data_IF_595519114514
#
_entry.id   IF_595519114514
#
_cell.length_a   1.000
_cell.length_b   1.000
_cell.length_c   1.000
_cell.angle_alpha   90.00
_cell.angle_beta   90.00
_cell.angle_gamma   90.00
#
_symmetry.space_group_name_H-M   'P 1'
#
loop_
_entity.id
_entity.type
_entity.pdbx_description
1 polymer ?
#
# COMPACT_ATOMS: atom_id res chain seq x y z
N UNK A 1 23.33 -60.59 21.90
CA UNK A 1 23.71 -59.50 20.66
C UNK A 1 23.86 -59.64 18.95
N UNK A 2 22.82 -58.95 18.38
CA UNK A 2 22.26 -59.36 16.94
C UNK A 2 22.96 -58.70 16.16
N UNK A 3 24.01 -59.27 15.02
CA UNK A 3 25.00 -58.33 14.51
C UNK A 3 24.43 -57.67 12.96
N UNK A 4 23.00 -58.58 12.57
CA UNK A 4 22.37 -58.17 11.32
C UNK A 4 21.56 -56.57 11.16
N UNK A 5 21.81 -55.71 12.64
CA UNK A 5 20.57 -54.91 12.73
C UNK A 5 21.05 -54.00 13.81
N UNK A 6 21.67 -52.48 13.57
CA UNK A 6 22.57 -51.69 14.24
C UNK A 6 20.91 -51.04 14.61
N UNK A 7 20.64 -50.92 15.55
CA UNK A 7 19.24 -50.04 16.11
C UNK A 7 19.95 -48.60 16.22
N UNK A 8 21.00 -48.93 17.32
CA UNK A 8 21.54 -47.50 17.85
C UNK A 8 22.34 -46.53 16.57
N UNK A 9 22.96 -47.14 15.55
CA UNK A 9 22.75 -46.26 14.38
C UNK A 9 21.93 -46.13 13.43
N UNK A 10 20.80 -46.54 13.63
CA UNK A 10 19.73 -46.27 12.61
C UNK A 10 18.79 -45.04 13.98
N UNK A 11 18.83 -45.57 14.90
CA UNK A 11 18.50 -43.52 16.04
C UNK A 11 19.37 -42.92 15.97
N UNK A 12 20.77 -43.19 15.97
CA UNK A 12 21.53 -42.00 15.72
C UNK A 12 20.93 -41.14 14.43
N UNK A 13 21.33 -41.99 13.02
CA UNK A 13 20.53 -41.03 12.16
C UNK A 13 19.44 -40.67 12.00
N UNK A 14 18.39 -41.61 12.46
CA UNK A 14 17.34 -40.42 12.51
C UNK A 14 17.55 -39.36 13.17
N UNK A 15 18.06 -39.29 13.96
CA UNK A 15 18.37 -37.87 15.16
C UNK A 15 18.85 -36.82 14.19
N UNK A 16 19.93 -37.00 13.73
CA UNK A 16 21.02 -36.49 13.09
C UNK A 16 19.90 -35.95 11.68
N UNK A 17 19.03 -37.12 11.10
CA UNK A 17 18.49 -36.21 9.98
C UNK A 17 17.12 -34.86 10.37
N UNK A 18 16.64 -35.35 11.66
CA UNK A 18 15.89 -34.60 12.44
C UNK A 18 16.43 -33.47 13.08
N UNK A 19 17.57 -33.17 13.10
CA UNK A 19 18.08 -32.28 13.22
C UNK A 19 18.60 -31.26 12.26
N UNK A 20 18.98 -32.27 11.12
CA UNK A 20 19.18 -31.42 10.14
C UNK A 20 18.38 -30.67 9.33
N UNK A 21 17.00 -31.01 9.19
CA UNK A 21 15.60 -30.71 9.12
C UNK A 21 15.56 -28.88 9.84
N UNK A 22 15.69 -29.08 10.77
CA UNK A 22 15.61 -28.24 11.98
C UNK A 22 16.60 -27.22 11.57
N UNK A 23 17.70 -27.23 11.24
CA UNK A 23 18.83 -26.26 10.99
C UNK A 23 18.26 -26.25 9.75
N UNK A 24 18.42 -26.53 8.77
CA UNK A 24 17.64 -25.84 7.88
C UNK A 24 16.14 -24.80 7.72
N UNK A 25 15.17 -25.18 7.77
CA UNK A 25 13.76 -24.45 8.46
C UNK A 25 14.87 -23.39 9.53
N UNK A 26 15.25 -23.06 10.41
CA UNK A 26 15.89 -22.17 11.03
C UNK A 26 17.16 -21.24 10.27
N UNK A 27 18.13 -21.68 9.20
CA UNK A 27 18.60 -20.83 8.03
C UNK A 27 17.74 -20.43 6.94
N UNK A 28 16.56 -20.94 6.60
CA UNK A 28 15.04 -20.63 5.73
C UNK A 28 14.71 -19.04 6.35
N UNK A 29 14.51 -19.12 7.73
CA UNK A 29 14.09 -17.90 8.67
C UNK A 29 15.04 -16.72 8.68
N UNK A 30 16.26 -17.21 8.85
CA UNK A 30 17.29 -16.29 8.99
C UNK A 30 17.69 -15.15 7.54
N UNK A 31 17.33 -16.68 6.75
CA UNK A 31 17.72 -15.80 5.33
C UNK A 31 16.27 -14.50 4.46
N UNK A 32 15.21 -15.06 5.08
CA UNK A 32 14.38 -14.63 4.65
C UNK A 32 13.99 -13.03 5.51
N UNK A 33 14.53 -13.41 6.59
CA UNK A 33 14.18 -12.47 7.56
C UNK A 33 12.76 -12.35 8.26
N UNK A 34 11.93 -13.63 7.57
CA UNK A 34 10.34 -13.53 7.60
C UNK A 34 10.39 -14.48 9.18
N UNK A 35 9.50 -14.40 10.34
CA UNK A 35 9.44 -15.79 11.23
C UNK A 35 8.29 -16.68 10.64
N UNK A 36 7.52 -16.19 9.58
CA UNK A 36 6.54 -16.88 8.89
C UNK A 36 6.75 -17.11 7.35
N UNK A 37 7.20 -18.64 6.99
CA UNK A 37 7.50 -18.29 5.59
C UNK A 37 6.63 -19.10 4.87
N UNK A 38 5.75 -20.22 5.50
CA UNK A 38 5.34 -21.33 4.43
C UNK A 38 3.99 -21.54 5.82
N UNK A 39 3.17 -21.57 5.09
CA UNK A 39 1.43 -22.03 5.72
C UNK A 39 1.59 -22.92 6.78
N UNK A 40 2.53 -23.93 6.53
CA UNK A 40 2.68 -24.95 7.17
C UNK A 40 3.41 -24.54 8.96
N UNK A 41 4.01 -23.33 8.90
CA UNK A 41 4.52 -23.12 10.14
C UNK A 41 3.73 -22.08 10.96
N UNK A 42 2.49 -21.75 10.35
CA UNK A 42 1.72 -20.43 10.97
C UNK A 42 0.47 -20.36 9.92
N UNK A 43 -0.63 -21.13 9.64
CA UNK A 43 -1.32 -20.74 8.86
C UNK A 43 -2.22 -19.41 9.43
N UNK A 44 -2.87 -19.35 10.66
CA UNK A 44 -3.21 -18.27 10.88
C UNK A 44 -3.05 -16.81 10.93
N UNK A 45 -1.50 -17.10 11.37
CA UNK A 45 -1.06 -15.97 11.24
C UNK A 45 -0.15 -15.38 10.01
N UNK A 46 -0.07 -16.17 9.10
CA UNK A 46 0.21 -16.17 7.75
C UNK A 46 -1.11 -14.94 6.89
N UNK A 47 -2.34 -15.53 7.05
CA UNK A 47 -3.57 -15.20 6.84
C UNK A 47 -3.74 -14.06 7.26
N UNK A 48 -3.68 -13.76 8.00
CA UNK A 48 -3.79 -12.38 9.12
C UNK A 48 -2.47 -11.34 8.41
N UNK A 49 -0.97 -11.67 8.60
CA UNK A 49 -0.11 -10.95 7.76
C UNK A 49 -0.49 -10.41 6.20
N UNK A 50 -1.12 -11.71 5.39
CA UNK A 50 -1.13 -10.91 4.18
C UNK A 50 -2.84 -10.42 4.09
N UNK A 51 -3.76 -10.44 5.18
CA UNK A 51 -4.68 -9.21 4.72
C UNK A 51 -4.27 -7.99 5.45
N UNK A 52 -3.12 -7.99 6.59
CA UNK A 52 -2.56 -6.77 6.71
C UNK A 52 -1.84 -6.48 5.49
N UNK A 53 -0.95 -7.02 4.75
CA UNK A 53 -0.49 -6.74 3.70
C UNK A 53 -1.60 -6.20 2.51
N UNK A 54 -2.31 -6.31 2.66
CA UNK A 54 -3.76 -6.48 1.47
C UNK A 54 -4.05 -5.18 1.90
N UNK A 55 -4.34 -4.81 3.25
CA UNK A 55 -5.16 -3.49 3.99
C UNK A 55 -4.28 -2.30 3.62
N UNK A 56 -2.80 -2.61 3.90
CA UNK A 56 -1.80 -1.75 3.80
C UNK A 56 -1.53 -1.17 2.42
N UNK A 57 -1.74 -2.00 1.48
CA UNK A 57 -1.98 -1.41 -0.04
C UNK A 57 -2.88 -0.56 -0.50
N UNK A 58 -4.06 -0.89 0.06
CA UNK A 58 -5.75 -0.30 0.03
C UNK A 58 -5.05 0.97 0.55
N UNK A 59 -5.19 1.31 1.81
CA UNK A 59 -4.28 2.29 2.19
C UNK A 59 -3.68 3.61 1.59
N UNK A 60 -2.72 2.64 1.54
CA UNK A 60 -1.32 3.32 0.10
C UNK A 60 -1.82 4.20 -1.49
N UNK A 61 -3.00 3.07 -1.50
CA UNK A 61 -4.12 3.75 -2.82
C UNK A 61 -4.95 4.91 -2.61
N UNK A 62 -5.89 4.66 -1.16
CA UNK A 62 -6.53 5.49 -0.30
C UNK A 62 -5.87 6.84 -0.71
N UNK A 63 -4.69 6.97 0.26
CA UNK A 63 -4.07 8.33 0.28
C UNK A 63 -3.59 8.80 -1.27
N UNK A 64 -3.20 7.79 -2.28
CA UNK A 64 -2.85 8.43 -3.35
C UNK A 64 -3.52 9.50 -3.90
N UNK A 65 -5.17 8.47 -4.16
CA UNK A 65 -6.26 8.99 -4.42
C UNK A 65 -7.26 9.81 -3.78
N UNK A 66 -7.00 10.29 -2.32
CA UNK A 66 -7.22 11.10 -1.93
C UNK A 66 -6.39 12.59 -1.96
N UNK A 67 -5.09 12.32 -2.31
CA UNK A 67 -4.21 13.50 -2.99
C UNK A 67 -4.11 13.39 -4.16
N UNK A 68 -4.90 12.94 -5.50
CA UNK A 68 -5.11 13.05 -6.36
C UNK A 68 -6.63 14.01 -6.47
N UNK A 69 -7.24 13.59 -5.56
CA UNK A 69 -9.27 14.86 -5.43
C UNK A 69 -8.55 16.20 -5.23
N UNK A 70 -7.41 16.25 -3.66
CA UNK A 70 -7.59 17.00 -3.25
C UNK A 70 -6.49 18.34 -4.66
N UNK A 71 -5.48 17.63 -5.35
CA UNK A 71 -5.22 18.11 -6.81
C UNK A 71 -6.10 18.58 -7.80
N UNK A 72 -7.18 17.90 -8.11
CA UNK A 72 -8.46 18.17 -8.81
C UNK A 72 -9.26 19.68 -8.05
N UNK A 73 -9.06 19.22 -7.00
CA UNK A 73 -9.87 20.57 -6.07
C UNK A 73 -8.85 21.32 -6.55
N UNK A 74 -8.15 21.89 -6.60
CA UNK A 74 -7.12 23.06 -6.37
C UNK A 74 -7.00 23.58 -7.42
N UNK A 75 -7.13 22.65 -8.54
CA UNK A 75 -7.39 23.09 -9.92
C UNK A 75 -8.72 23.73 -10.45
N UNK A 76 -9.58 23.26 -9.90
CA UNK A 76 -11.29 23.74 -9.56
C UNK A 76 -10.78 24.91 -9.20
N UNK A 77 -10.50 25.11 -8.25
CA UNK A 77 -10.50 26.70 -7.61
C UNK A 77 -9.65 27.92 -8.23
N UNK A 78 -8.33 27.61 -8.46
CA UNK A 78 -7.89 28.15 -9.38
C UNK A 78 -8.65 28.40 -10.82
N UNK A 79 -9.31 27.77 -11.41
CA UNK A 79 -10.01 28.46 -12.21
C UNK A 79 -11.37 29.22 -12.29
N UNK A 80 -12.08 28.67 -11.02
CA UNK A 80 -12.76 29.61 -10.37
C UNK A 80 -12.67 31.09 -10.20
N UNK A 81 -11.26 31.27 -9.39
CA UNK A 81 -10.90 32.51 -8.94
C UNK A 81 -10.69 33.34 -10.24
N UNK A 82 -10.68 32.99 -11.68
CA UNK A 82 -10.59 33.53 -12.79
C UNK A 82 -11.87 33.90 -13.51
N UNK A 83 -12.70 33.43 -13.48
CA UNK A 83 -13.93 32.97 -13.46
C UNK A 83 -14.65 33.98 -12.46
N UNK A 84 -14.07 34.28 -11.01
CA UNK A 84 -14.81 35.11 -10.25
C UNK A 84 -14.28 36.82 -10.86
N UNK A 85 -12.80 36.79 -11.18
CA UNK A 85 -12.40 38.00 -11.79
C UNK A 85 -13.01 38.39 -13.14
N UNK A 86 -13.01 37.36 -13.99
CA UNK A 86 -14.12 37.78 -15.38
C UNK A 86 -15.37 38.54 -14.60
N UNK A 87 -16.30 37.96 -13.94
CA UNK A 87 -17.64 38.08 -13.65
C UNK A 87 -17.35 39.75 -13.11
N UNK A 88 -16.56 39.67 -12.10
CA UNK A 88 -16.20 41.26 -11.59
C UNK A 88 -15.81 41.96 -12.79
N UNK A 89 -15.03 42.58 -13.67
CA UNK A 89 -15.00 42.68 -15.09
C UNK A 89 -16.22 42.71 -15.50
N UNK A 90 -17.01 42.10 -16.09
CA UNK A 90 -18.43 41.85 -16.57
C UNK A 90 -19.20 43.16 -16.17
N UNK A 91 -18.94 42.93 -14.21
CA UNK A 91 -20.17 44.01 -13.81
C UNK A 91 -19.72 44.86 -14.20
N UNK A 92 -18.44 45.56 -13.87
CA UNK A 92 -18.02 47.51 -13.86
C UNK A 92 -18.30 47.18 -15.84
N UNK A 93 -18.42 46.28 -16.65
CA UNK A 93 -18.57 46.90 -17.77
C UNK A 93 -19.69 47.17 -18.08
N UNK A 94 -20.53 46.49 -17.42
CA UNK A 94 -22.41 45.97 -17.23
C UNK A 94 -22.72 47.83 -16.93
N UNK A 95 -22.22 47.92 -15.60
CA UNK A 95 -22.16 49.37 -15.21
C UNK A 95 -21.56 50.80 -15.91
N UNK A 96 -20.62 50.54 -16.75
CA UNK A 96 -19.94 51.56 -17.31
C UNK A 96 -20.81 51.83 -18.57
N UNK A 97 -21.50 50.47 -19.31
CA UNK A 97 -22.32 50.61 -20.60
C UNK A 97 -23.89 51.30 -20.30
N UNK A 98 -24.45 51.72 -19.24
CA UNK A 98 -25.16 51.73 -18.81
C UNK A 98 -25.27 53.44 -18.60
N UNK A 99 -24.30 53.80 -18.24
CA UNK A 99 -23.74 55.70 -18.08
C UNK A 99 -23.83 55.45 -19.52
N UNK A 100 -25.16 56.70 -19.82
CA UNK A 100 -25.51 57.45 -21.15
C UNK A 100 -24.47 58.05 -22.13
N UNK A 101 -23.35 58.34 -21.20
CA UNK A 101 -21.99 58.98 -21.99
C UNK A 101 -21.55 58.40 -23.02
N UNK A 102 -21.77 57.12 -23.26
CA UNK A 102 -21.18 56.05 -24.21
C UNK A 102 -22.23 56.36 -25.53
N UNK A 103 -23.82 56.77 -25.60
CA UNK A 103 -24.38 56.91 -26.64
C UNK A 103 -24.50 58.57 -27.04
N UNK A 104 -23.02 59.19 -27.25
CA UNK A 104 -23.47 60.47 -27.72
C UNK A 104 -23.23 60.58 -29.31
N UNK A 105 -23.51 60.36 -30.17
CA UNK A 105 -23.47 61.20 -32.18
C UNK A 105 -24.93 60.98 -32.44
#
# INVERSE_FOLDING_TARGET
>A
MRINNNIMAMNANRQLAINNTNTQKSLEKLSSGFRINRAGDDAAGLSISEKMRAQIRGLEMASKNAQDGISLIQTAEGALDEVHSILQRMRELAVQSANDTNMTT
#
